data_IF_619068881923
#
_entry.id   IF_619068881923
#
_cell.length_a   1.000
_cell.length_b   1.000
_cell.length_c   1.000
_cell.angle_alpha   90.00
_cell.angle_beta   90.00
_cell.angle_gamma   90.00
#
_symmetry.space_group_name_H-M   'P 1'
#
loop_
_entity.id
_entity.type
_entity.pdbx_description
1 polymer ?
2 non-polymer ?
3 non-polymer ?
4 non-polymer ?
5 water ?
#
# COMPACT_ATOMS: atom_id res chain seq x y z
N UNK A 30 -17.05 -20.58 -8.64
CA UNK A 30 -15.81 -21.31 -8.85
C UNK A 30 -14.59 -20.39 -8.97
N UNK A 31 -14.74 -19.16 -8.45
CA UNK A 31 -13.76 -18.09 -8.69
C UNK A 31 -12.51 -18.13 -7.79
N UNK A 32 -11.37 -17.89 -8.43
CA UNK A 32 -10.08 -17.73 -7.74
C UNK A 32 -9.86 -16.26 -7.37
N UNK A 33 -8.88 -16.00 -6.49
CA UNK A 33 -8.46 -14.63 -6.18
C UNK A 33 -8.13 -13.82 -7.44
N UNK A 34 -7.34 -14.40 -8.33
CA UNK A 34 -6.98 -13.74 -9.58
C UNK A 34 -8.22 -13.37 -10.39
N UNK A 35 -9.16 -14.31 -10.49
CA UNK A 35 -10.40 -14.08 -11.22
C UNK A 35 -11.25 -13.02 -10.54
N UNK A 36 -11.21 -12.98 -9.21
CA UNK A 36 -11.97 -11.99 -8.46
C UNK A 36 -11.45 -10.59 -8.75
N UNK A 37 -10.13 -10.48 -8.88
CA UNK A 37 -9.48 -9.22 -9.16
C UNK A 37 -9.83 -8.73 -10.57
N UNK A 38 -9.92 -9.65 -11.51
CA UNK A 38 -10.27 -9.32 -12.89
C UNK A 38 -11.75 -8.96 -13.03
N UNK A 39 -12.61 -9.61 -12.25
CA UNK A 39 -14.04 -9.31 -12.27
C UNK A 39 -14.34 -7.93 -11.71
N UNK A 40 -13.73 -7.60 -10.57
CA UNK A 40 -13.90 -6.28 -9.96
C UNK A 40 -13.33 -5.20 -10.85
N UNK A 41 -12.15 -5.45 -11.41
CA UNK A 41 -11.49 -4.49 -12.29
C UNK A 41 -12.32 -4.18 -13.54
N UNK A 42 -13.03 -5.18 -14.04
CA UNK A 42 -13.87 -5.00 -15.22
C UNK A 42 -15.14 -4.25 -14.90
N UNK A 43 -15.62 -4.41 -13.66
CA UNK A 43 -16.85 -3.76 -13.21
C UNK A 43 -16.59 -2.29 -12.87
N UNK A 44 -15.41 -2.00 -12.34
CA UNK A 44 -15.09 -0.67 -11.85
C UNK A 44 -14.01 0.05 -12.65
N UNK A 45 -13.62 -0.52 -13.78
CA UNK A 45 -12.63 0.08 -14.66
C UNK A 45 -11.35 0.43 -13.90
N UNK A 46 -10.81 -0.54 -13.16
CA UNK A 46 -9.65 -0.30 -12.29
C UNK A 46 -8.31 -0.41 -13.01
N UNK A 47 -8.09 -1.55 -13.66
CA UNK A 47 -6.78 -1.82 -14.28
C UNK A 47 -6.93 -2.41 -15.69
N UNK A 48 -5.80 -2.54 -16.37
CA UNK A 48 -5.74 -3.23 -17.65
C UNK A 48 -4.33 -3.75 -17.88
N UNK A 49 -4.20 -4.72 -18.78
CA UNK A 49 -2.90 -5.26 -19.15
C UNK A 49 -2.74 -5.22 -20.67
N UNK A 50 -1.49 -5.26 -21.12
CA UNK A 50 -1.20 -5.35 -22.54
C UNK A 50 0.06 -6.19 -22.74
N UNK A 51 0.05 -7.05 -23.77
CA UNK A 51 1.18 -7.94 -24.07
C UNK A 51 2.44 -7.19 -24.49
N UNK A 52 2.32 -5.91 -24.77
CA UNK A 52 3.49 -5.10 -25.12
C UNK A 52 4.32 -4.80 -23.88
N UNK A 53 3.76 -5.10 -22.71
CA UNK A 53 4.48 -4.94 -21.45
C UNK A 53 3.99 -5.96 -20.42
N UNK A 54 4.34 -7.23 -20.65
CA UNK A 54 3.91 -8.37 -19.83
C UNK A 54 4.33 -8.20 -18.37
N UNK A 55 3.38 -8.30 -17.44
CA UNK A 55 3.69 -8.26 -16.02
C UNK A 55 3.71 -6.86 -15.44
N UNK A 56 3.47 -5.86 -16.28
CA UNK A 56 3.37 -4.48 -15.82
C UNK A 56 1.91 -4.04 -15.91
N UNK A 57 1.36 -3.60 -14.79
CA UNK A 57 -0.05 -3.21 -14.75
C UNK A 57 -0.26 -1.78 -15.24
N UNK A 58 -1.44 -1.54 -15.78
CA UNK A 58 -1.89 -0.20 -16.13
C UNK A 58 -2.93 0.15 -15.08
N UNK A 59 -2.77 1.25 -14.37
CA UNK A 59 -3.82 1.69 -13.47
C UNK A 59 -4.69 2.71 -14.19
N UNK A 60 -5.93 2.33 -14.50
CA UNK A 60 -6.87 3.27 -15.09
C UNK A 60 -7.29 4.27 -14.01
N UNK A 61 -7.94 5.38 -14.42
CA UNK A 61 -8.28 6.44 -13.46
C UNK A 61 -8.79 5.90 -12.13
N UNK A 62 -9.81 5.04 -12.14
CA UNK A 62 -10.37 4.51 -10.89
C UNK A 62 -9.40 3.63 -10.12
N UNK A 63 -8.59 2.86 -10.83
CA UNK A 63 -7.59 2.02 -10.20
C UNK A 63 -6.50 2.88 -9.58
N UNK A 64 -6.11 3.92 -10.31
CA UNK A 64 -5.08 4.83 -9.83
C UNK A 64 -5.55 5.64 -8.62
N UNK A 65 -6.84 5.92 -8.52
CA UNK A 65 -7.36 6.62 -7.34
C UNK A 65 -7.13 5.80 -6.08
N UNK A 66 -7.38 4.49 -6.17
CA UNK A 66 -7.21 3.62 -5.01
C UNK A 66 -5.74 3.55 -4.63
N UNK A 67 -4.90 3.26 -5.62
CA UNK A 67 -3.45 3.22 -5.47
C UNK A 67 -2.92 4.47 -4.76
N UNK A 68 -3.29 5.63 -5.28
CA UNK A 68 -2.83 6.90 -4.72
C UNK A 68 -3.37 7.16 -3.31
N UNK A 69 -4.59 6.70 -3.05
CA UNK A 69 -5.18 6.88 -1.73
C UNK A 69 -4.41 6.06 -0.70
N UNK A 70 -4.04 4.84 -1.06
CA UNK A 70 -3.28 3.98 -0.16
C UNK A 70 -1.93 4.60 0.15
N UNK A 71 -1.28 5.15 -0.86
CA UNK A 71 0.03 5.78 -0.67
C UNK A 71 -0.07 7.03 0.19
N UNK A 72 -1.15 7.79 -0.01
CA UNK A 72 -1.40 8.98 0.80
C UNK A 72 -1.55 8.58 2.26
N UNK A 73 -2.33 7.53 2.51
CA UNK A 73 -2.53 7.03 3.86
C UNK A 73 -1.21 6.63 4.51
N UNK A 74 -0.41 5.83 3.79
CA UNK A 74 0.82 5.30 4.34
C UNK A 74 1.87 6.38 4.56
N UNK A 75 1.92 7.38 3.67
CA UNK A 75 2.85 8.48 3.85
C UNK A 75 2.55 9.25 5.13
N UNK A 76 1.27 9.46 5.41
CA UNK A 76 0.87 10.17 6.62
C UNK A 76 1.33 9.41 7.88
N UNK A 77 1.13 8.10 7.91
CA UNK A 77 1.53 7.31 9.06
C UNK A 77 3.05 7.33 9.22
N UNK A 78 3.75 7.15 8.11
CA UNK A 78 5.21 7.08 8.14
C UNK A 78 5.88 8.41 8.52
N UNK A 79 5.39 9.51 7.98
CA UNK A 79 5.99 10.82 8.27
C UNK A 79 5.61 11.39 9.63
N UNK A 80 4.33 11.31 9.98
CA UNK A 80 3.83 12.05 11.15
C UNK A 80 3.44 11.19 12.35
N UNK A 81 3.83 9.92 12.32
CA UNK A 81 3.61 9.06 13.47
C UNK A 81 4.80 8.15 13.74
N UNK A 82 5.43 7.64 12.67
CA UNK A 82 6.50 6.65 12.84
C UNK A 82 7.91 7.12 12.48
N UNK A 83 8.09 8.43 12.30
CA UNK A 83 9.43 9.00 12.20
C UNK A 83 10.24 8.68 10.96
N UNK A 84 9.57 8.60 9.81
CA UNK A 84 10.26 8.36 8.54
C UNK A 84 10.41 9.63 7.70
N UNK A 85 11.52 9.71 6.97
CA UNK A 85 11.77 10.79 6.03
C UNK A 85 11.84 10.26 4.62
N UNK A 86 10.96 10.73 3.74
CA UNK A 86 10.93 10.20 2.37
C UNK A 86 12.10 10.65 1.51
N UNK A 87 12.62 9.73 0.71
CA UNK A 87 13.66 10.05 -0.25
C UNK A 87 13.23 9.56 -1.63
N UNK A 88 13.82 10.13 -2.67
CA UNK A 88 13.56 9.70 -4.04
C UNK A 88 14.88 9.33 -4.71
N UNK A 89 15.01 8.07 -5.11
CA UNK A 89 16.30 7.54 -5.56
C UNK A 89 16.25 7.10 -7.03
N UNK A 90 17.42 7.03 -7.69
CA UNK A 90 17.52 6.55 -9.08
C UNK A 90 16.88 5.17 -9.25
N UNK A 91 16.47 4.83 -10.47
CA UNK A 91 15.95 3.48 -10.74
C UNK A 91 17.05 2.56 -11.29
N UNK A 92 18.05 3.15 -11.96
CA UNK A 92 19.13 2.36 -12.52
C UNK A 92 20.48 2.67 -11.87
N UNK A 93 21.23 1.63 -11.56
CA UNK A 93 22.56 1.79 -11.01
C UNK A 93 23.54 0.94 -11.81
N UNK A 94 24.80 1.39 -11.87
CA UNK A 94 25.83 0.67 -12.59
C UNK A 94 26.05 -0.71 -12.01
N UNK A 95 26.57 -1.63 -12.82
CA UNK A 95 26.81 -3.00 -12.40
C UNK A 95 27.56 -3.10 -11.07
N UNK A 96 28.46 -2.15 -10.85
CA UNK A 96 29.34 -2.16 -9.68
C UNK A 96 28.59 -2.06 -8.36
N UNK A 97 27.56 -1.22 -8.31
CA UNK A 97 26.78 -1.06 -7.09
C UNK A 97 26.17 -2.40 -6.69
N UNK A 98 25.59 -3.08 -7.65
CA UNK A 98 24.93 -4.36 -7.39
C UNK A 98 25.92 -5.46 -7.04
N UNK A 99 27.18 -5.30 -7.47
CA UNK A 99 28.23 -6.24 -7.09
C UNK A 99 28.69 -5.94 -5.67
N UNK A 100 28.81 -4.67 -5.35
CA UNK A 100 29.21 -4.22 -4.03
C UNK A 100 28.17 -4.62 -2.99
N UNK A 101 26.91 -4.61 -3.37
CA UNK A 101 25.82 -4.95 -2.46
C UNK A 101 25.64 -6.46 -2.35
N UNK A 102 26.07 -7.19 -3.37
CA UNK A 102 25.90 -8.63 -3.40
C UNK A 102 24.64 -9.06 -4.13
N UNK A 103 23.94 -8.10 -4.71
CA UNK A 103 22.73 -8.37 -5.48
C UNK A 103 23.03 -9.03 -6.83
N UNK A 104 24.13 -8.64 -7.44
CA UNK A 104 24.45 -9.08 -8.81
C UNK A 104 24.74 -10.58 -8.90
N UNK A 105 25.22 -11.18 -7.80
CA UNK A 105 25.58 -12.58 -7.81
C UNK A 105 24.51 -13.47 -7.17
N UNK A 106 23.40 -12.86 -6.76
CA UNK A 106 22.37 -13.56 -5.99
C UNK A 106 21.09 -13.54 -6.82
N UNK A 107 20.96 -12.54 -7.68
CA UNK A 107 19.63 -12.16 -8.14
C UNK A 107 19.64 -11.82 -9.63
N UNK A 108 20.83 -11.77 -10.22
CA UNK A 108 21.03 -11.17 -11.54
C UNK A 108 20.20 -11.80 -12.64
N UNK A 109 19.76 -13.03 -12.41
CA UNK A 109 18.85 -13.68 -13.36
C UNK A 109 17.47 -13.00 -13.30
N UNK A 110 17.10 -12.54 -12.11
CA UNK A 110 15.82 -11.87 -11.90
C UNK A 110 15.97 -10.36 -12.03
N UNK A 111 17.09 -9.91 -12.59
CA UNK A 111 17.34 -8.48 -12.75
C UNK A 111 17.38 -8.06 -14.21
N UNK A 112 16.57 -7.06 -14.55
CA UNK A 112 16.61 -6.47 -15.88
C UNK A 112 17.91 -5.69 -16.00
N UNK A 113 18.71 -6.02 -17.02
CA UNK A 113 19.93 -5.27 -17.27
C UNK A 113 19.58 -4.08 -18.17
N UNK A 114 20.34 -3.01 -18.06
CA UNK A 114 20.08 -1.82 -18.88
C UNK A 114 21.29 -1.48 -19.74
N UNK A 115 21.05 -1.23 -21.03
CA UNK A 115 22.17 -1.06 -21.95
C UNK A 115 22.23 0.32 -22.61
N UNK A 116 23.43 0.90 -22.62
CA UNK A 116 23.67 2.15 -23.35
C UNK A 116 24.04 1.89 -24.80
N UNK A 123 25.85 -2.97 -18.42
CA UNK A 123 26.64 -2.25 -17.43
C UNK A 123 25.73 -1.58 -16.41
N UNK A 124 24.42 -1.75 -16.59
CA UNK A 124 23.42 -1.18 -15.69
C UNK A 124 22.42 -2.25 -15.20
N UNK A 125 21.86 -2.02 -14.01
CA UNK A 125 20.81 -2.87 -13.49
C UNK A 125 19.60 -2.05 -13.07
N UNK A 126 18.43 -2.41 -13.60
CA UNK A 126 17.18 -1.79 -13.18
C UNK A 126 16.81 -2.34 -11.81
N UNK A 127 16.66 -1.45 -10.83
CA UNK A 127 16.60 -1.90 -9.45
C UNK A 127 15.39 -2.77 -9.12
N UNK A 128 15.63 -3.91 -8.45
CA UNK A 128 14.60 -4.76 -7.85
C UNK A 128 14.45 -4.44 -6.36
N UNK A 129 15.33 -3.60 -5.84
CA UNK A 129 15.31 -3.18 -4.43
C UNK A 129 15.89 -1.78 -4.23
N UNK A 130 15.44 -1.10 -3.17
CA UNK A 130 15.93 0.24 -2.86
C UNK A 130 17.16 0.29 -1.93
N UNK A 131 17.44 -0.80 -1.20
CA UNK A 131 18.42 -0.74 -0.10
C UNK A 131 19.78 -0.11 -0.48
N UNK A 132 20.43 -0.62 -1.52
CA UNK A 132 21.74 -0.09 -1.89
C UNK A 132 21.75 1.43 -2.06
N UNK A 133 20.69 1.99 -2.65
CA UNK A 133 20.59 3.42 -2.81
C UNK A 133 20.56 4.10 -1.46
N UNK A 134 19.85 3.50 -0.52
CA UNK A 134 19.78 4.07 0.83
C UNK A 134 21.12 3.98 1.57
N UNK A 135 21.92 2.96 1.27
CA UNK A 135 23.26 2.87 1.85
C UNK A 135 24.14 4.00 1.32
N UNK A 136 23.95 4.33 0.05
CA UNK A 136 24.69 5.44 -0.57
C UNK A 136 24.34 6.75 0.12
N UNK A 137 23.08 6.92 0.47
CA UNK A 137 22.63 8.14 1.14
C UNK A 137 23.19 8.24 2.56
N UNK A 138 23.19 7.12 3.26
CA UNK A 138 23.73 7.09 4.62
C UNK A 138 25.20 7.49 4.60
N UNK A 139 25.97 6.85 3.72
CA UNK A 139 27.41 7.04 3.70
C UNK A 139 27.90 8.33 3.07
N UNK A 140 26.97 9.20 2.67
CA UNK A 140 27.32 10.45 2.00
C UNK A 140 27.65 11.57 2.99
N UNK A 141 27.18 11.43 4.22
CA UNK A 141 27.40 12.43 5.26
C UNK A 141 28.00 11.78 6.48
N UNK A 142 28.77 12.54 7.26
CA UNK A 142 29.14 12.06 8.58
C UNK A 142 27.85 11.82 9.34
N UNK A 143 27.77 10.71 10.06
CA UNK A 143 26.58 10.41 10.82
C UNK A 143 26.90 10.31 12.29
N UNK A 144 26.10 10.98 13.12
CA UNK A 144 26.28 10.92 14.56
C UNK A 144 25.27 9.95 15.18
N UNK A 145 25.61 9.39 16.33
CA UNK A 145 24.67 8.51 17.02
C UNK A 145 23.43 9.33 17.37
N UNK A 146 23.59 10.65 17.33
CA UNK A 146 22.51 11.58 17.66
C UNK A 146 21.37 11.62 16.65
N UNK A 147 21.58 11.09 15.45
CA UNK A 147 20.51 11.09 14.45
C UNK A 147 19.94 9.71 14.20
N UNK A 148 20.35 8.74 15.02
CA UNK A 148 19.80 7.39 14.95
C UNK A 148 18.66 7.26 15.96
N UNK A 149 17.63 6.45 15.64
CA UNK A 149 17.49 5.71 14.38
C UNK A 149 17.19 6.63 13.19
N UNK A 150 17.94 6.45 12.11
CA UNK A 150 17.71 7.21 10.89
C UNK A 150 16.77 6.39 10.00
N UNK A 151 15.64 6.97 9.62
CA UNK A 151 14.61 6.23 8.89
C UNK A 151 14.24 6.86 7.55
N UNK A 152 14.53 6.15 6.47
CA UNK A 152 14.22 6.61 5.11
C UNK A 152 13.10 5.78 4.51
N UNK A 153 12.15 6.44 3.87
CA UNK A 153 11.08 5.76 3.16
C UNK A 153 11.21 6.03 1.66
N UNK A 154 10.68 5.13 0.83
CA UNK A 154 10.88 5.21 -0.61
C UNK A 154 9.77 4.45 -1.33
N UNK A 155 9.06 5.12 -2.23
CA UNK A 155 7.95 4.48 -2.94
C UNK A 155 8.28 4.16 -4.40
N UNK A 156 9.57 4.08 -4.71
CA UNK A 156 10.04 3.85 -6.08
C UNK A 156 9.40 2.63 -6.74
N UNK A 157 9.17 2.71 -8.06
CA UNK A 157 8.80 1.50 -8.80
C UNK A 157 9.97 0.51 -8.85
N UNK A 158 9.68 -0.77 -8.56
CA UNK A 158 10.69 -1.81 -8.61
C UNK A 158 10.37 -2.80 -9.74
N UNK A 159 11.41 -3.36 -10.35
CA UNK A 159 11.23 -4.36 -11.40
C UNK A 159 11.94 -5.65 -11.04
N UNK A 160 11.26 -6.77 -11.21
CA UNK A 160 11.86 -8.09 -11.02
C UNK A 160 11.47 -8.99 -12.19
N UNK A 161 12.45 -9.65 -12.79
CA UNK A 161 12.19 -10.42 -13.99
C UNK A 161 11.55 -11.77 -13.69
N UNK A 162 10.38 -11.72 -13.05
CA UNK A 162 9.63 -12.93 -12.67
C UNK A 162 9.34 -13.78 -13.91
N UNK A 163 9.47 -15.10 -13.78
CA UNK A 163 9.12 -16.00 -14.88
C UNK A 163 7.65 -15.81 -15.27
N UNK A 164 7.39 -15.75 -16.57
CA UNK A 164 6.03 -15.49 -17.06
C UNK A 164 4.97 -16.44 -16.51
N UNK A 165 5.38 -17.63 -16.09
CA UNK A 165 4.46 -18.60 -15.52
C UNK A 165 4.09 -18.27 -14.09
N UNK A 166 4.85 -17.37 -13.48
CA UNK A 166 4.62 -16.96 -12.10
C UNK A 166 3.71 -15.74 -12.00
N UNK A 167 3.52 -15.04 -13.12
CA UNK A 167 2.69 -13.85 -13.14
C UNK A 167 1.23 -14.17 -12.83
N UNK A 168 0.66 -13.45 -11.87
CA UNK A 168 -0.75 -13.64 -11.52
C UNK A 168 -1.36 -12.33 -11.04
N UNK A 169 -2.38 -11.87 -11.76
CA UNK A 169 -3.07 -10.63 -11.45
C UNK A 169 -2.17 -9.53 -10.90
N UNK A 170 -2.49 -9.10 -9.68
CA UNK A 170 -1.73 -8.04 -9.03
C UNK A 170 -0.82 -8.58 -7.93
N UNK A 171 -0.91 -9.87 -7.65
CA UNK A 171 -0.11 -10.45 -6.56
C UNK A 171 1.36 -10.61 -6.95
N UNK A 172 1.60 -11.06 -8.18
CA UNK A 172 2.96 -11.25 -8.65
C UNK A 172 3.17 -10.58 -10.02
N UNK A 173 3.96 -9.51 -10.02
CA UNK A 173 4.18 -8.70 -11.21
C UNK A 173 5.66 -8.55 -11.49
N UNK A 174 5.98 -8.01 -12.68
CA UNK A 174 7.37 -7.65 -13.00
C UNK A 174 7.68 -6.22 -12.59
N UNK A 175 6.65 -5.43 -12.42
CA UNK A 175 6.79 -4.06 -11.93
C UNK A 175 5.79 -3.81 -10.79
N UNK A 176 6.28 -3.24 -9.70
CA UNK A 176 5.43 -2.96 -8.55
C UNK A 176 6.06 -1.88 -7.68
N UNK A 177 5.27 -1.33 -6.77
CA UNK A 177 5.73 -0.28 -5.88
C UNK A 177 5.69 -0.78 -4.45
N UNK A 178 6.83 -0.76 -3.78
CA UNK A 178 6.87 -1.09 -2.37
C UNK A 178 6.69 0.17 -1.55
N UNK A 179 6.00 0.05 -0.41
CA UNK A 179 6.09 1.09 0.60
C UNK A 179 7.33 0.80 1.43
N UNK A 180 8.49 1.00 0.81
CA UNK A 180 9.77 0.54 1.34
C UNK A 180 10.29 1.50 2.40
N UNK A 181 11.17 0.99 3.25
CA UNK A 181 11.74 1.79 4.31
C UNK A 181 12.95 1.09 4.90
N UNK A 182 13.98 1.87 5.16
CA UNK A 182 15.19 1.34 5.77
C UNK A 182 15.56 2.13 7.01
N UNK A 183 15.82 1.40 8.08
CA UNK A 183 16.16 2.02 9.35
C UNK A 183 17.62 1.72 9.69
N UNK A 184 18.32 2.75 10.17
CA UNK A 184 19.70 2.60 10.61
C UNK A 184 19.75 2.89 12.10
N UNK A 185 20.08 1.89 12.91
CA UNK A 185 20.06 2.09 14.36
C UNK A 185 21.25 1.44 15.05
N UNK A 186 21.26 1.53 16.37
CA UNK A 186 22.28 0.90 17.19
C UNK A 186 21.71 -0.41 17.70
N UNK A 187 22.58 -1.30 18.19
CA UNK A 187 22.11 -2.59 18.72
C UNK A 187 20.95 -2.45 19.70
N UNK A 188 21.03 -1.46 20.59
CA UNK A 188 20.04 -1.30 21.66
C UNK A 188 18.73 -0.69 21.16
N UNK A 189 18.70 -0.24 19.91
CA UNK A 189 17.48 0.35 19.34
C UNK A 189 16.71 -0.65 18.50
N UNK A 190 17.34 -1.75 18.13
CA UNK A 190 16.72 -2.75 17.25
C UNK A 190 15.33 -3.18 17.71
N UNK A 191 15.23 -3.62 18.95
CA UNK A 191 13.96 -4.13 19.49
C UNK A 191 12.82 -3.13 19.35
N UNK A 192 13.02 -1.93 19.87
CA UNK A 192 11.99 -0.89 19.83
C UNK A 192 11.61 -0.54 18.40
N UNK A 193 12.59 -0.54 17.51
CA UNK A 193 12.31 -0.19 16.12
C UNK A 193 11.43 -1.24 15.46
N UNK A 194 11.73 -2.50 15.75
CA UNK A 194 10.94 -3.61 15.21
C UNK A 194 9.52 -3.64 15.79
N UNK A 195 9.38 -3.30 17.07
CA UNK A 195 8.05 -3.24 17.67
C UNK A 195 7.22 -2.08 17.09
N UNK A 196 7.89 -0.98 16.76
CA UNK A 196 7.21 0.12 16.07
C UNK A 196 6.78 -0.28 14.66
N UNK A 197 7.62 -1.05 13.97
CA UNK A 197 7.23 -1.57 12.66
C UNK A 197 6.01 -2.48 12.79
N UNK A 198 5.98 -3.25 13.87
CA UNK A 198 4.86 -4.17 14.13
C UNK A 198 3.60 -3.42 14.52
N UNK A 199 3.75 -2.25 15.13
CA UNK A 199 2.59 -1.44 15.49
C UNK A 199 1.91 -0.94 14.22
N UNK A 200 2.71 -0.45 13.27
CA UNK A 200 2.20 0.02 11.99
C UNK A 200 1.52 -1.11 11.24
N UNK A 201 2.13 -2.29 11.28
CA UNK A 201 1.53 -3.47 10.66
C UNK A 201 0.15 -3.78 11.23
N UNK A 202 -0.02 -3.66 12.54
CA UNK A 202 -1.32 -3.92 13.15
C UNK A 202 -2.37 -2.85 12.82
N UNK A 203 -1.93 -1.61 12.72
CA UNK A 203 -2.85 -0.54 12.31
C UNK A 203 -3.45 -0.88 10.95
N UNK A 204 -2.61 -1.37 10.04
CA UNK A 204 -3.05 -1.76 8.69
C UNK A 204 -3.91 -3.04 8.68
N UNK A 205 -3.34 -4.14 9.19
CA UNK A 205 -3.96 -5.47 9.06
C UNK A 205 -5.03 -5.79 10.11
N UNK A 206 -4.93 -5.14 11.27
CA UNK A 206 -5.83 -5.42 12.39
C UNK A 206 -6.60 -4.20 12.89
N UNK A 207 -6.73 -3.17 12.08
CA UNK A 207 -7.55 -2.03 12.51
C UNK A 207 -8.19 -1.32 11.33
N UNK A 208 -7.39 -0.77 10.42
CA UNK A 208 -7.97 0.05 9.34
C UNK A 208 -8.69 -0.78 8.28
N UNK A 209 -8.06 -1.88 7.86
CA UNK A 209 -8.61 -2.71 6.79
C UNK A 209 -9.15 -4.05 7.32
N UNK A 210 -10.44 -4.34 7.04
CA UNK A 210 -10.96 -5.69 7.28
C UNK A 210 -10.45 -6.69 6.23
N UNK A 211 -10.26 -7.93 6.65
CA UNK A 211 -9.93 -9.02 5.74
C UNK A 211 -10.74 -10.24 6.13
N UNK A 212 -10.86 -11.19 5.22
CA UNK A 212 -11.51 -12.47 5.52
C UNK A 212 -10.68 -13.64 5.00
N UNK A 218 -7.10 -17.60 13.76
CA UNK A 218 -6.44 -16.60 14.58
C UNK A 218 -7.28 -15.32 14.64
N UNK A 219 -7.16 -14.59 15.75
CA UNK A 219 -7.82 -13.30 15.89
C UNK A 219 -7.20 -12.30 14.92
N UNK A 220 -5.88 -12.36 14.79
CA UNK A 220 -5.13 -11.49 13.90
C UNK A 220 -5.34 -11.91 12.46
N UNK A 221 -5.31 -10.95 11.54
CA UNK A 221 -5.50 -11.24 10.13
C UNK A 221 -4.23 -11.71 9.43
N UNK A 222 -3.20 -12.00 10.21
CA UNK A 222 -1.95 -12.54 9.67
C UNK A 222 -1.24 -13.41 10.71
N UNK A 223 -0.31 -14.23 10.24
CA UNK A 223 0.65 -14.86 11.14
C UNK A 223 2.06 -14.53 10.64
N UNK A 224 3.07 -14.75 11.49
CA UNK A 224 4.43 -14.40 11.11
C UNK A 224 5.25 -15.63 10.78
N UNK A 225 5.94 -15.58 9.65
CA UNK A 225 6.95 -16.59 9.31
C UNK A 225 8.32 -16.13 9.79
N UNK A 226 8.98 -16.94 10.61
CA UNK A 226 10.35 -16.65 11.00
C UNK A 226 11.28 -17.26 9.95
N UNK A 227 11.71 -16.42 9.01
CA UNK A 227 12.48 -16.90 7.85
C UNK A 227 13.97 -16.84 8.10
N UNK A 228 14.64 -17.99 8.02
CA UNK A 228 16.02 -18.11 8.49
C UNK A 228 17.07 -18.21 7.37
N UNK A 229 18.33 -18.31 7.78
CA UNK A 229 19.47 -18.29 6.86
C UNK A 229 19.26 -19.22 5.67
N UNK A 230 19.32 -18.66 4.46
CA UNK A 230 19.18 -19.38 3.19
C UNK A 230 20.52 -19.96 2.73
N UNK A 231 20.48 -20.78 1.69
CA UNK A 231 21.68 -21.43 1.17
C UNK A 231 22.77 -20.41 0.83
N UNK A 232 22.40 -19.40 0.05
CA UNK A 232 23.35 -18.37 -0.38
C UNK A 232 23.19 -17.10 0.44
N UNK A 233 24.15 -16.88 1.33
CA UNK A 233 24.15 -15.73 2.22
C UNK A 233 25.55 -15.11 2.28
N UNK A 234 25.60 -13.80 2.50
CA UNK A 234 26.87 -13.10 2.71
C UNK A 234 27.13 -12.98 4.21
N UNK A 235 28.39 -12.76 4.59
CA UNK A 235 28.73 -12.54 5.98
C UNK A 235 29.07 -13.80 6.76
N UNK A 236 29.66 -13.62 7.94
CA UNK A 236 30.07 -14.73 8.80
C UNK A 236 28.87 -15.38 9.50
N UNK A 237 29.01 -16.67 9.80
CA UNK A 237 27.91 -17.45 10.37
C UNK A 237 27.59 -17.09 11.82
N UNK A 238 28.58 -16.56 12.53
CA UNK A 238 28.37 -16.10 13.91
C UNK A 238 27.41 -14.91 13.97
N UNK A 239 27.65 -13.91 13.11
CA UNK A 239 26.78 -12.75 13.03
C UNK A 239 25.36 -13.18 12.68
N UNK A 240 25.26 -14.12 11.74
CA UNK A 240 23.96 -14.66 11.33
C UNK A 240 23.20 -15.30 12.49
N UNK A 241 23.87 -16.11 13.30
CA UNK A 241 23.21 -16.74 14.44
C UNK A 241 22.73 -15.70 15.45
N UNK A 242 23.51 -14.63 15.62
CA UNK A 242 23.14 -13.55 16.52
C UNK A 242 21.89 -12.81 16.03
N UNK A 243 21.83 -12.54 14.73
CA UNK A 243 20.69 -11.83 14.15
C UNK A 243 19.43 -12.65 14.33
N UNK A 244 19.54 -13.97 14.12
CA UNK A 244 18.40 -14.87 14.29
C UNK A 244 17.97 -14.95 15.74
N UNK A 245 18.92 -14.89 16.66
CA UNK A 245 18.60 -14.90 18.08
C UNK A 245 17.85 -13.64 18.50
N UNK A 246 18.32 -12.49 18.02
CA UNK A 246 17.68 -11.21 18.34
C UNK A 246 16.23 -11.21 17.86
N UNK A 247 16.02 -11.75 16.66
CA UNK A 247 14.70 -11.76 16.04
C UNK A 247 13.76 -12.70 16.80
N UNK A 248 14.22 -13.90 17.12
CA UNK A 248 13.43 -14.86 17.89
C UNK A 248 12.99 -14.26 19.22
N UNK A 249 13.93 -13.59 19.88
CA UNK A 249 13.63 -12.97 21.16
C UNK A 249 12.51 -11.95 21.00
N UNK A 250 12.63 -11.07 20.01
CA UNK A 250 11.59 -10.08 19.75
C UNK A 250 10.26 -10.76 19.42
N UNK A 251 10.31 -11.84 18.64
CA UNK A 251 9.10 -12.57 18.27
C UNK A 251 8.42 -13.11 19.52
N UNK A 252 9.22 -13.66 20.42
CA UNK A 252 8.68 -14.21 21.65
C UNK A 252 8.09 -13.11 22.55
N UNK A 253 8.79 -11.99 22.64
CA UNK A 253 8.29 -10.88 23.46
C UNK A 253 6.99 -10.30 22.91
N UNK A 254 6.82 -10.33 21.59
CA UNK A 254 5.63 -9.77 20.96
C UNK A 254 4.37 -10.55 21.33
N UNK A 255 4.54 -11.85 21.55
CA UNK A 255 3.41 -12.70 21.88
C UNK A 255 2.58 -13.13 20.68
N UNK A 256 2.98 -12.70 19.49
CA UNK A 256 2.25 -13.05 18.27
C UNK A 256 2.62 -14.44 17.79
N UNK A 257 1.65 -15.16 17.22
CA UNK A 257 1.87 -16.50 16.66
C UNK A 257 2.83 -16.45 15.47
N UNK A 258 3.79 -17.37 15.44
CA UNK A 258 4.76 -17.43 14.37
C UNK A 258 5.05 -18.87 13.94
N UNK A 259 5.67 -19.01 12.78
CA UNK A 259 6.06 -20.33 12.26
C UNK A 259 7.49 -20.28 11.80
N UNK A 260 8.25 -21.33 12.12
CA UNK A 260 9.57 -21.46 11.55
C UNK A 260 9.43 -21.59 10.04
N UNK A 261 10.28 -20.88 9.30
CA UNK A 261 10.30 -20.93 7.84
C UNK A 261 11.74 -21.00 7.37
N UNK A 262 12.33 -22.20 7.46
CA UNK A 262 13.78 -22.36 7.23
C UNK A 262 14.20 -22.03 5.79
N UNK A 263 15.39 -21.46 5.66
CA UNK A 263 15.97 -21.21 4.34
C UNK A 263 15.39 -20.05 3.54
N UNK A 264 14.36 -19.40 4.04
CA UNK A 264 13.70 -18.33 3.28
C UNK A 264 14.13 -16.92 3.65
N UNK A 265 15.15 -16.78 4.48
CA UNK A 265 15.63 -15.46 4.84
C UNK A 265 16.25 -14.77 3.65
N UNK A 266 16.34 -13.44 3.68
CA UNK A 266 17.00 -12.72 2.61
C UNK A 266 18.46 -13.14 2.58
N UNK A 267 19.17 -12.80 1.52
CA UNK A 267 20.58 -13.20 1.45
C UNK A 267 21.44 -12.33 2.38
N UNK A 268 20.86 -11.24 2.89
CA UNK A 268 21.59 -10.31 3.74
C UNK A 268 21.17 -10.42 5.20
N UNK A 269 20.10 -11.17 5.48
CA UNK A 269 19.62 -11.32 6.84
C UNK A 269 18.32 -12.07 6.99
N UNK A 270 18.02 -12.54 8.21
CA UNK A 270 16.75 -13.22 8.48
C UNK A 270 15.62 -12.20 8.53
N UNK A 271 14.39 -12.66 8.50
CA UNK A 271 13.26 -11.72 8.50
C UNK A 271 11.99 -12.29 9.10
N UNK A 272 11.10 -11.40 9.49
CA UNK A 272 9.74 -11.75 9.88
C UNK A 272 8.84 -11.47 8.68
N UNK A 273 8.29 -12.52 8.08
CA UNK A 273 7.41 -12.35 6.94
C UNK A 273 5.95 -12.42 7.39
N UNK A 274 5.21 -11.34 7.15
CA UNK A 274 3.80 -11.26 7.52
C UNK A 274 2.96 -11.93 6.45
N UNK A 275 2.28 -13.03 6.83
CA UNK A 275 1.52 -13.82 5.88
C UNK A 275 0.03 -13.65 6.08
N UNK A 276 -0.68 -13.33 4.99
CA UNK A 276 -2.13 -13.26 5.03
C UNK A 276 -2.70 -14.37 4.16
N UNK A 277 -3.89 -14.85 4.54
CA UNK A 277 -4.49 -15.98 3.84
C UNK A 277 -5.70 -15.53 3.02
N UNK A 278 -5.66 -15.81 1.71
CA UNK A 278 -6.80 -15.52 0.86
C UNK A 278 -7.94 -16.51 1.13
N UNK A 279 -9.08 -16.33 0.49
CA UNK A 279 -10.25 -17.16 0.77
C UNK A 279 -10.12 -18.59 0.27
N UNK A 280 -9.03 -18.89 -0.46
CA UNK A 280 -8.75 -20.26 -0.88
C UNK A 280 -7.68 -20.87 0.01
N UNK A 281 -7.54 -20.29 1.20
CA UNK A 281 -6.59 -20.76 2.20
C UNK A 281 -5.14 -20.72 1.76
N UNK A 282 -4.87 -20.01 0.66
CA UNK A 282 -3.49 -19.84 0.21
C UNK A 282 -2.85 -18.63 0.90
N UNK A 283 -1.58 -18.76 1.28
CA UNK A 283 -0.90 -17.70 2.02
C UNK A 283 -0.11 -16.79 1.10
N UNK A 284 -0.06 -15.51 1.47
CA UNK A 284 0.66 -14.51 0.69
C UNK A 284 1.52 -13.66 1.62
N UNK A 285 2.76 -13.39 1.19
CA UNK A 285 3.68 -12.57 1.96
C UNK A 285 3.44 -11.10 1.63
N UNK A 286 3.08 -10.32 2.64
CA UNK A 286 2.86 -8.90 2.43
C UNK A 286 3.88 -8.00 3.12
N UNK A 287 3.60 -7.64 4.38
CA UNK A 287 4.57 -6.89 5.17
C UNK A 287 5.78 -7.79 5.41
N UNK A 288 6.92 -7.17 5.68
CA UNK A 288 8.13 -7.91 6.03
C UNK A 288 9.07 -7.01 6.80
N UNK A 289 9.85 -7.61 7.69
CA UNK A 289 10.81 -6.89 8.49
C UNK A 289 12.11 -7.69 8.46
N UNK A 290 13.18 -7.07 7.99
CA UNK A 290 14.42 -7.81 7.75
C UNK A 290 15.59 -7.21 8.54
N UNK A 291 16.27 -8.04 9.32
CA UNK A 291 17.36 -7.58 10.17
C UNK A 291 18.71 -7.78 9.48
N UNK A 292 19.37 -6.67 9.17
CA UNK A 292 20.51 -6.68 8.25
C UNK A 292 21.80 -6.13 8.88
N UNK A 293 22.69 -7.04 9.27
CA UNK A 293 24.03 -6.67 9.76
C UNK A 293 25.03 -6.67 8.61
N UNK A 294 24.60 -7.15 7.44
CA UNK A 294 25.53 -7.45 6.35
C UNK A 294 25.76 -6.29 5.38
N UNK A 295 24.70 -5.65 4.91
CA UNK A 295 24.89 -4.54 3.97
C UNK A 295 25.75 -3.41 4.55
N UNK A 296 25.50 -3.04 5.81
CA UNK A 296 26.34 -2.02 6.44
C UNK A 296 27.84 -2.32 6.30
N UNK A 297 28.22 -3.58 6.48
CA UNK A 297 29.62 -3.96 6.37
C UNK A 297 30.15 -3.79 4.96
N UNK A 298 29.36 -4.20 3.96
CA UNK A 298 29.79 -4.13 2.56
C UNK A 298 29.83 -2.71 1.98
N UNK A 299 29.16 -1.76 2.65
CA UNK A 299 29.23 -0.37 2.21
C UNK A 299 30.09 0.48 3.15
N UNK A 300 30.74 -0.19 4.08
CA UNK A 300 31.65 0.47 5.02
C UNK A 300 30.95 1.62 5.72
N UNK A 301 29.70 1.38 6.13
CA UNK A 301 28.90 2.37 6.85
C UNK A 301 29.39 2.52 8.28
N UNK A 302 29.46 3.76 8.74
CA UNK A 302 29.96 4.06 10.08
C UNK A 302 29.23 5.27 10.63
N UNK A 303 29.16 5.36 11.96
CA UNK A 303 28.62 6.54 12.62
C UNK A 303 29.41 6.80 13.90
N UNK A 304 29.56 8.07 14.27
CA UNK A 304 30.30 8.42 15.47
C UNK A 304 29.46 8.18 16.72
N UNK A 305 29.93 7.29 17.60
CA UNK A 305 29.16 6.89 18.76
C UNK A 305 29.31 7.87 19.92
N UNK A 306 28.68 7.56 21.05
CA UNK A 306 28.71 8.43 22.22
C UNK A 306 30.14 8.70 22.69
N UNK A 307 31.01 7.71 22.47
CA UNK A 307 32.39 7.76 22.95
C UNK A 307 33.37 8.17 21.87
N UNK A 308 32.86 8.71 20.76
CA UNK A 308 33.70 9.10 19.62
C UNK A 308 34.39 7.91 18.96
N UNK A 309 33.80 6.73 19.15
CA UNK A 309 34.21 5.55 18.41
C UNK A 309 33.37 5.47 17.15
N UNK A 310 33.97 4.98 16.07
CA UNK A 310 33.23 4.75 14.84
C UNK A 310 32.68 3.33 14.90
N UNK A 311 31.39 3.18 14.63
CA UNK A 311 30.76 1.87 14.73
C UNK A 311 29.77 1.67 13.58
N UNK A 312 29.58 0.41 13.20
CA UNK A 312 28.66 0.09 12.12
C UNK A 312 27.21 0.20 12.58
N UNK A 313 26.35 0.82 11.77
CA UNK A 313 24.94 0.78 12.10
C UNK A 313 24.36 -0.56 11.70
N UNK A 314 23.25 -0.94 12.33
CA UNK A 314 22.49 -2.10 11.92
C UNK A 314 21.41 -1.58 10.98
N UNK A 315 21.00 -2.38 10.00
CA UNK A 315 19.95 -1.97 9.08
C UNK A 315 18.73 -2.87 9.21
N UNK A 316 17.55 -2.27 9.30
CA UNK A 316 16.30 -3.01 9.28
C UNK A 316 15.55 -2.62 8.00
N UNK A 317 15.19 -3.61 7.19
CA UNK A 317 14.38 -3.35 6.00
C UNK A 317 12.94 -3.63 6.41
N UNK A 318 11.99 -2.87 5.88
CA UNK A 318 10.59 -3.10 6.23
C UNK A 318 9.61 -2.52 5.21
N UNK A 319 8.50 -3.22 5.05
CA UNK A 319 7.43 -2.82 4.15
C UNK A 319 6.16 -3.21 4.86
N UNK A 320 5.12 -2.39 4.76
CA UNK A 320 3.88 -2.71 5.45
C UNK A 320 2.85 -3.32 4.50
N UNK A 321 2.55 -2.60 3.42
CA UNK A 321 1.70 -3.16 2.36
C UNK A 321 2.41 -4.33 1.69
N UNK A 322 3.75 -4.30 1.72
CA UNK A 322 4.56 -5.21 0.92
C UNK A 322 4.76 -4.52 -0.42
N UNK A 323 3.81 -4.69 -1.32
CA UNK A 323 3.72 -3.86 -2.50
C UNK A 323 2.30 -3.33 -2.52
N UNK A 324 2.09 -2.16 -3.09
CA UNK A 324 0.75 -1.61 -3.11
C UNK A 324 -0.15 -2.52 -3.94
N UNK A 325 0.41 -3.03 -5.04
CA UNK A 325 -0.31 -3.92 -5.95
C UNK A 325 -0.83 -5.19 -5.28
N UNK A 326 0.06 -5.90 -4.60
CA UNK A 326 -0.33 -7.16 -3.95
C UNK A 326 -1.31 -6.92 -2.81
N UNK A 327 -1.12 -5.83 -2.09
CA UNK A 327 -2.02 -5.47 -1.01
C UNK A 327 -3.43 -5.21 -1.57
N UNK A 328 -3.50 -4.45 -2.67
CA UNK A 328 -4.78 -4.18 -3.33
C UNK A 328 -5.47 -5.48 -3.74
N UNK A 329 -4.70 -6.41 -4.27
CA UNK A 329 -5.23 -7.70 -4.68
C UNK A 329 -5.86 -8.44 -3.50
N UNK A 330 -5.24 -8.35 -2.34
CA UNK A 330 -5.75 -9.02 -1.14
C UNK A 330 -6.95 -8.29 -0.52
N UNK A 331 -7.00 -6.97 -0.65
CA UNK A 331 -8.18 -6.21 -0.26
C UNK A 331 -9.37 -6.68 -1.08
N UNK A 332 -9.17 -6.75 -2.38
CA UNK A 332 -10.21 -7.18 -3.31
C UNK A 332 -10.62 -8.64 -3.05
N UNK A 333 -9.66 -9.47 -2.67
CA UNK A 333 -9.99 -10.86 -2.36
C UNK A 333 -10.99 -10.89 -1.22
N UNK A 334 -10.83 -9.97 -0.27
CA UNK A 334 -11.72 -9.88 0.88
C UNK A 334 -13.01 -9.12 0.62
N UNK A 335 -12.90 -7.90 0.08
CA UNK A 335 -14.08 -7.03 -0.03
C UNK A 335 -14.94 -7.27 -1.27
N UNK A 336 -14.41 -8.03 -2.22
CA UNK A 336 -15.13 -8.33 -3.45
C UNK A 336 -15.60 -7.07 -4.16
N UNK A 337 -14.87 -5.98 -3.99
CA UNK A 337 -15.19 -4.74 -4.68
C UNK A 337 -15.92 -3.75 -3.81
N UNK A 338 -16.34 -4.19 -2.62
CA UNK A 338 -17.07 -3.29 -1.73
C UNK A 338 -16.13 -2.47 -0.87
N UNK A 339 -15.51 -1.48 -1.52
CA UNK A 339 -14.53 -0.61 -0.87
C UNK A 339 -15.16 0.16 0.29
N UNK A 340 -14.38 0.39 1.36
CA UNK A 340 -14.79 1.35 2.39
C UNK A 340 -14.88 2.73 1.77
N UNK A 341 -15.66 3.61 2.39
CA UNK A 341 -15.91 4.92 1.80
C UNK A 341 -14.65 5.66 1.36
N UNK A 342 -13.70 5.82 2.28
CA UNK A 342 -12.52 6.63 2.02
C UNK A 342 -11.68 6.16 0.84
N UNK A 343 -11.81 4.89 0.49
CA UNK A 343 -11.02 4.28 -0.58
C UNK A 343 -11.79 4.19 -1.89
N UNK A 344 -13.11 4.26 -1.79
CA UNK A 344 -13.99 3.97 -2.92
C UNK A 344 -13.85 5.00 -4.03
N UNK A 345 -13.57 4.54 -5.26
CA UNK A 345 -13.54 5.45 -6.41
C UNK A 345 -14.96 5.81 -6.82
N UNK A 346 -15.91 5.13 -6.21
CA UNK A 346 -17.33 5.39 -6.41
C UNK A 346 -17.94 5.66 -5.04
N UNK A 347 -17.83 6.90 -4.58
CA UNK A 347 -18.21 7.20 -3.20
C UNK A 347 -19.70 7.46 -3.02
N UNK A 348 -20.33 8.03 -4.03
CA UNK A 348 -21.76 8.29 -3.97
C UNK A 348 -22.33 8.52 -5.36
N UNK A 349 -23.57 8.11 -5.57
CA UNK A 349 -24.24 8.43 -6.81
C UNK A 349 -25.52 9.18 -6.49
N UNK A 350 -25.85 10.17 -7.32
CA UNK A 350 -27.04 10.97 -7.10
C UNK A 350 -28.01 10.66 -8.23
N UNK A 351 -29.23 10.28 -7.87
CA UNK A 351 -30.19 9.81 -8.85
C UNK A 351 -31.50 10.55 -8.71
N UNK A 352 -31.82 11.38 -9.71
CA UNK A 352 -33.15 12.00 -9.74
C UNK A 352 -34.19 10.98 -10.18
N UNK A 353 -35.32 10.93 -9.48
CA UNK A 353 -36.40 10.02 -9.85
C UNK A 353 -36.86 10.27 -11.28
N UNK A 354 -37.00 11.55 -11.63
CA UNK A 354 -37.39 11.95 -12.97
C UNK A 354 -36.32 12.82 -13.62
N UNK A 355 -35.65 12.27 -14.62
CA UNK A 355 -34.49 12.93 -15.23
C UNK A 355 -34.84 14.16 -16.06
N UNK A 356 -36.14 14.44 -16.19
CA UNK A 356 -36.56 15.64 -16.93
C UNK A 356 -37.23 16.66 -16.02
N UNK A 357 -37.21 16.38 -14.72
CA UNK A 357 -37.73 17.32 -13.73
C UNK A 357 -36.64 18.33 -13.35
N UNK A 358 -36.91 19.60 -13.60
CA UNK A 358 -35.91 20.65 -13.36
C UNK A 358 -35.62 20.87 -11.89
N UNK A 359 -36.64 20.75 -11.03
CA UNK A 359 -36.45 20.92 -9.60
C UNK A 359 -35.52 19.85 -9.03
N UNK A 360 -35.72 18.61 -9.47
CA UNK A 360 -34.90 17.50 -9.00
C UNK A 360 -33.48 17.61 -9.53
N UNK A 361 -33.35 17.89 -10.83
CA UNK A 361 -32.05 18.09 -11.45
C UNK A 361 -31.24 19.18 -10.74
N UNK A 362 -31.85 20.34 -10.51
CA UNK A 362 -31.15 21.41 -9.81
C UNK A 362 -30.62 20.93 -8.46
N UNK A 363 -31.48 20.25 -7.71
CA UNK A 363 -31.11 19.80 -6.37
C UNK A 363 -29.97 18.79 -6.43
N UNK A 364 -30.02 17.90 -7.42
CA UNK A 364 -28.97 16.91 -7.62
C UNK A 364 -27.67 17.57 -8.03
N UNK A 365 -27.75 18.52 -8.95
CA UNK A 365 -26.58 19.22 -9.44
C UNK A 365 -25.93 20.06 -8.35
N UNK A 366 -26.76 20.68 -7.52
CA UNK A 366 -26.25 21.47 -6.40
C UNK A 366 -25.40 20.60 -5.49
N UNK A 367 -25.85 19.38 -5.21
CA UNK A 367 -25.13 18.50 -4.29
C UNK A 367 -23.85 17.98 -4.92
N UNK A 368 -23.92 17.54 -6.17
CA UNK A 368 -22.72 17.07 -6.85
C UNK A 368 -21.62 18.13 -6.84
N UNK A 369 -22.00 19.36 -7.19
CA UNK A 369 -21.06 20.47 -7.22
C UNK A 369 -20.45 20.72 -5.84
N UNK A 370 -21.28 20.63 -4.81
CA UNK A 370 -20.81 20.82 -3.44
C UNK A 370 -19.79 19.75 -3.05
N UNK A 371 -20.11 18.48 -3.31
CA UNK A 371 -19.29 17.37 -2.85
C UNK A 371 -18.00 17.19 -3.65
N UNK A 372 -18.07 17.42 -4.96
CA UNK A 372 -16.89 17.35 -5.81
C UNK A 372 -15.91 18.48 -5.49
N UNK A 373 -16.48 19.66 -5.23
CA UNK A 373 -15.69 20.82 -4.83
C UNK A 373 -14.62 21.17 -5.85
N UNK A 374 -15.04 21.30 -7.11
CA UNK A 374 -14.12 21.67 -8.17
C UNK A 374 -14.17 23.16 -8.45
N UNK A 375 -13.17 23.64 -9.19
CA UNK A 375 -13.11 25.04 -9.60
C UNK A 375 -13.20 25.09 -11.12
N UNK A 376 -13.63 26.23 -11.65
CA UNK A 376 -13.74 26.39 -13.09
C UNK A 376 -12.38 26.72 -13.69
N UNK A 377 -12.14 26.22 -14.90
CA UNK A 377 -10.90 26.50 -15.58
C UNK A 377 -10.82 27.96 -16.06
N UNK A 378 -11.92 28.69 -15.94
CA UNK A 378 -12.02 30.04 -16.54
C UNK A 378 -11.40 31.19 -15.74
N UNK A 379 -11.10 30.96 -14.45
CA UNK A 379 -10.40 31.99 -13.67
C UNK A 379 -9.02 31.55 -13.21
N UNK A 380 -8.31 32.44 -12.54
CA UNK A 380 -6.94 32.19 -12.11
C UNK A 380 -6.85 31.69 -10.67
N UNK A 381 -8.00 31.35 -10.09
CA UNK A 381 -8.03 30.85 -8.72
C UNK A 381 -7.64 29.37 -8.68
N UNK A 382 -6.55 29.07 -7.96
CA UNK A 382 -6.07 27.68 -7.89
C UNK A 382 -6.83 26.87 -6.84
N UNK A 383 -6.84 25.56 -7.01
CA UNK A 383 -7.39 24.66 -6.00
C UNK A 383 -6.45 24.71 -4.78
N UNK A 384 -7.00 25.06 -3.61
CA UNK A 384 -6.14 25.19 -2.42
C UNK A 384 -5.76 23.84 -1.84
N UNK A 385 -4.68 23.81 -1.06
CA UNK A 385 -4.27 22.60 -0.37
C UNK A 385 -5.25 22.21 0.74
N UNK A 386 -5.37 20.90 0.98
CA UNK A 386 -6.15 20.36 2.10
C UNK A 386 -7.66 20.59 2.02
N UNK A 387 -8.19 20.83 0.83
CA UNK A 387 -9.64 20.89 0.67
C UNK A 387 -10.16 19.46 0.52
N UNK A 388 -11.47 19.28 0.71
CA UNK A 388 -12.08 17.97 0.50
C UNK A 388 -12.70 17.87 -0.88
N UNK A 389 -12.53 16.71 -1.51
CA UNK A 389 -13.10 16.44 -2.82
C UNK A 389 -13.62 15.01 -2.83
N UNK A 390 -14.90 14.82 -3.14
CA UNK A 390 -15.47 13.48 -3.10
C UNK A 390 -15.84 12.96 -4.48
N UNK A 391 -15.71 11.63 -4.65
CA UNK A 391 -16.00 10.98 -5.92
C UNK A 391 -17.50 10.75 -6.07
N UNK A 392 -18.21 11.77 -6.55
CA UNK A 392 -19.67 11.73 -6.59
C UNK A 392 -20.18 11.87 -8.02
N UNK A 393 -20.97 10.89 -8.46
CA UNK A 393 -21.48 10.87 -9.82
C UNK A 393 -22.97 11.16 -9.87
N UNK A 394 -23.44 11.59 -11.04
CA UNK A 394 -24.84 11.90 -11.24
C UNK A 394 -25.36 11.07 -12.40
N UNK A 395 -26.34 10.21 -12.14
CA UNK A 395 -26.87 9.36 -13.20
C UNK A 395 -28.19 9.90 -13.73
N UNK A 396 -28.11 10.67 -14.81
CA UNK A 396 -29.30 11.25 -15.43
C UNK A 396 -29.60 10.58 -16.78
N UNK A 397 -29.10 9.36 -16.97
CA UNK A 397 -29.36 8.64 -18.21
C UNK A 397 -30.86 8.46 -18.40
N UNK A 398 -31.30 8.45 -19.66
CA UNK A 398 -32.71 8.23 -19.96
C UNK A 398 -33.05 6.76 -19.75
N UNK A 399 -33.04 6.35 -18.49
CA UNK A 399 -33.25 4.95 -18.12
C UNK A 399 -34.20 4.89 -16.92
N UNK A 400 -35.08 3.88 -16.89
CA UNK A 400 -36.00 3.76 -15.75
C UNK A 400 -35.24 3.92 -14.45
N UNK A 401 -35.78 4.68 -13.51
CA UNK A 401 -35.12 4.91 -12.24
C UNK A 401 -34.62 3.59 -11.63
N UNK A 402 -35.43 2.54 -11.75
CA UNK A 402 -35.10 1.25 -11.20
C UNK A 402 -33.79 0.66 -11.71
N UNK A 403 -33.52 0.85 -13.00
CA UNK A 403 -32.32 0.28 -13.61
C UNK A 403 -31.07 1.09 -13.28
N UNK A 404 -31.22 2.41 -13.20
CA UNK A 404 -30.12 3.27 -12.80
C UNK A 404 -29.65 2.92 -11.40
N UNK A 405 -30.61 2.73 -10.49
CA UNK A 405 -30.27 2.23 -9.18
C UNK A 405 -29.47 0.92 -9.30
N UNK A 406 -30.06 -0.11 -9.89
CA UNK A 406 -29.39 -1.39 -10.07
C UNK A 406 -27.97 -1.23 -10.62
N UNK A 407 -27.79 -0.28 -11.53
CA UNK A 407 -26.49 -0.02 -12.13
C UNK A 407 -25.48 0.44 -11.08
N UNK A 408 -25.90 1.37 -10.23
CA UNK A 408 -25.06 1.88 -9.17
C UNK A 408 -24.71 0.78 -8.16
N UNK A 409 -25.66 -0.10 -7.86
CA UNK A 409 -25.39 -1.18 -6.94
C UNK A 409 -24.35 -2.15 -7.52
N UNK A 410 -24.41 -2.37 -8.82
CA UNK A 410 -23.43 -3.23 -9.49
C UNK A 410 -22.02 -2.66 -9.32
N UNK A 411 -21.93 -1.32 -9.32
CA UNK A 411 -20.64 -0.64 -9.22
C UNK A 411 -20.14 -0.48 -7.78
N UNK A 412 -20.99 -0.80 -6.82
CA UNK A 412 -20.60 -0.75 -5.40
C UNK A 412 -20.39 0.65 -4.83
N UNK A 413 -21.14 1.64 -5.33
CA UNK A 413 -21.13 2.97 -4.71
C UNK A 413 -21.35 2.85 -3.21
N UNK A 414 -20.54 3.57 -2.43
CA UNK A 414 -20.68 3.53 -0.98
C UNK A 414 -22.04 4.07 -0.54
N UNK A 415 -22.53 5.09 -1.25
CA UNK A 415 -23.79 5.72 -0.90
C UNK A 415 -24.69 5.96 -2.11
N UNK A 416 -25.96 5.66 -1.96
CA UNK A 416 -26.95 5.97 -3.00
C UNK A 416 -27.81 7.15 -2.54
N UNK A 417 -27.87 8.19 -3.37
CA UNK A 417 -28.62 9.40 -3.02
C UNK A 417 -29.75 9.64 -4.03
N UNK A 418 -30.99 9.54 -3.56
CA UNK A 418 -32.16 9.66 -4.44
C UNK A 418 -32.91 10.96 -4.17
N UNK A 419 -33.36 11.61 -5.23
CA UNK A 419 -34.14 12.84 -5.08
C UNK A 419 -35.44 12.79 -5.88
N UNK A 420 -36.56 12.77 -5.17
CA UNK A 420 -37.87 12.83 -5.81
C UNK A 420 -38.56 14.13 -5.42
N UNK A 421 -39.84 14.24 -5.73
CA UNK A 421 -40.59 15.47 -5.43
C UNK A 421 -40.61 15.79 -3.94
N UNK A 422 -40.79 14.77 -3.10
CA UNK A 422 -40.81 15.00 -1.66
C UNK A 422 -39.49 15.58 -1.17
N UNK A 423 -38.39 15.06 -1.71
CA UNK A 423 -37.06 15.54 -1.34
C UNK A 423 -36.84 16.98 -1.76
N UNK A 424 -37.40 17.38 -2.90
CA UNK A 424 -37.30 18.76 -3.34
C UNK A 424 -38.07 19.64 -2.37
N UNK A 425 -39.22 19.16 -1.92
CA UNK A 425 -40.07 19.90 -1.02
C UNK A 425 -39.35 20.21 0.29
N UNK A 426 -38.74 19.19 0.88
CA UNK A 426 -37.99 19.33 2.13
C UNK A 426 -36.61 19.92 1.90
N UNK A 427 -36.16 19.91 0.66
CA UNK A 427 -34.76 20.24 0.37
C UNK A 427 -33.87 19.37 1.26
N UNK A 428 -34.20 18.07 1.30
CA UNK A 428 -33.39 17.07 1.99
C UNK A 428 -33.29 15.85 1.11
N UNK A 429 -32.10 15.24 1.08
CA UNK A 429 -31.83 14.13 0.19
C UNK A 429 -32.06 12.79 0.89
N UNK A 430 -32.60 11.83 0.15
CA UNK A 430 -32.68 10.47 0.63
C UNK A 430 -31.34 9.77 0.42
N UNK A 431 -30.61 9.53 1.50
CA UNK A 431 -29.29 8.93 1.39
C UNK A 431 -29.17 7.63 2.20
N UNK A 432 -28.72 6.57 1.52
CA UNK A 432 -28.58 5.28 2.17
C UNK A 432 -27.21 4.66 1.87
N UNK A 433 -26.70 3.91 2.84
CA UNK A 433 -25.40 3.26 2.70
C UNK A 433 -25.52 1.96 1.90
N UNK A 434 -24.46 1.61 1.17
CA UNK A 434 -24.46 0.42 0.33
C UNK A 434 -24.83 -0.87 1.08
N UNK A 435 -24.12 -1.16 2.17
CA UNK A 435 -24.24 -2.45 2.86
C UNK A 435 -25.33 -2.47 3.91
N UNK A 436 -26.18 -1.44 3.90
CA UNK A 436 -27.30 -1.33 4.84
C UNK A 436 -28.44 -0.59 4.15
N UNK A 437 -28.79 -1.07 2.96
CA UNK A 437 -29.78 -0.40 2.12
C UNK A 437 -31.15 -0.23 2.78
N UNK A 438 -31.45 -1.05 3.80
CA UNK A 438 -32.77 -0.99 4.43
C UNK A 438 -33.03 0.28 5.24
N UNK A 439 -32.05 0.73 6.01
CA UNK A 439 -32.18 1.99 6.73
C UNK A 439 -31.72 3.15 5.85
N UNK A 440 -32.04 4.37 6.26
CA UNK A 440 -31.64 5.54 5.49
C UNK A 440 -31.78 6.82 6.30
N UNK A 441 -31.30 7.92 5.74
CA UNK A 441 -31.39 9.22 6.39
C UNK A 441 -31.88 10.25 5.40
N UNK A 442 -32.46 11.33 5.92
CA UNK A 442 -32.81 12.47 5.11
C UNK A 442 -31.96 13.64 5.60
N UNK A 443 -31.01 14.05 4.76
CA UNK A 443 -30.02 15.02 5.19
C UNK A 443 -29.97 16.20 4.23
N UNK A 444 -29.60 17.38 4.75
CA UNK A 444 -29.35 18.54 3.91
C UNK A 444 -28.02 18.40 3.21
N UNK A 445 -27.79 19.26 2.23
CA UNK A 445 -26.53 19.31 1.51
C UNK A 445 -25.38 19.43 2.51
N UNK A 446 -25.50 20.38 3.42
CA UNK A 446 -24.47 20.65 4.41
C UNK A 446 -24.18 19.43 5.29
N UNK A 447 -25.22 18.69 5.66
CA UNK A 447 -25.05 17.53 6.53
C UNK A 447 -24.35 16.38 5.82
N UNK A 448 -24.57 16.24 4.52
CA UNK A 448 -23.89 15.21 3.76
C UNK A 448 -22.41 15.56 3.59
N UNK A 449 -22.11 16.84 3.38
CA UNK A 449 -20.74 17.33 3.31
C UNK A 449 -19.95 16.95 4.57
N UNK A 450 -20.48 17.32 5.74
CA UNK A 450 -19.84 16.99 7.01
C UNK A 450 -19.77 15.48 7.27
N UNK A 451 -20.81 14.75 6.89
CA UNK A 451 -20.82 13.31 7.05
C UNK A 451 -19.69 12.67 6.26
N UNK A 452 -19.60 13.03 4.99
CA UNK A 452 -18.56 12.49 4.12
C UNK A 452 -17.16 12.86 4.62
N UNK A 453 -17.02 14.09 5.14
CA UNK A 453 -15.75 14.52 5.74
C UNK A 453 -15.34 13.61 6.90
N UNK A 454 -16.22 13.45 7.89
CA UNK A 454 -15.94 12.59 9.03
C UNK A 454 -15.58 11.15 8.64
N UNK A 455 -16.24 10.62 7.61
CA UNK A 455 -15.93 9.28 7.12
C UNK A 455 -14.52 9.18 6.55
N UNK A 456 -14.15 10.13 5.71
CA UNK A 456 -12.86 10.09 5.03
C UNK A 456 -11.74 10.40 6.01
N UNK A 457 -12.00 11.34 6.92
CA UNK A 457 -11.01 11.70 7.93
C UNK A 457 -10.49 10.46 8.63
N UNK A 458 -11.42 9.65 9.14
CA UNK A 458 -11.09 8.55 10.03
C UNK A 458 -11.20 7.16 9.41
N UNK A 459 -11.02 7.10 8.10
CA UNK A 459 -10.87 5.84 7.38
C UNK A 459 -12.03 4.87 7.56
N UNK A 460 -13.25 5.41 7.51
CA UNK A 460 -14.44 4.58 7.47
C UNK A 460 -14.84 4.33 6.02
#
# INVERSE_FOLDING_TARGET
>A
MGSSHHHHHHSSGLVPRGSHMASATKNASSATPATMTSMVSQRQDLFMTDPLSPGSMFFLPNGAKIFNKLIEFMKLQQKFKFGFNEVVTPLIYKKTLWEKSGHWENYADDMFKVETTDEEKEEYGLKPMNCPGHCLIFGKKDRSYNELPLRFSDFSPLHRNEASGALSGLTRLRKFHQDDGHIFCTPSQVKSEIFNSLKLIDIVYNKIFPFVKGGSGAESNYFINFSTRPDHFIGDLKVWNHAEQVLKEILEESGKPWKLNPGDGAFYGPKLDIMVTDHLRKTHQVATIQLDFQLPERFDLKFKDQDNSYKRPIMIHRATFGSIERFMALLIDSNEGRWPFWLNPYQAVIIPVNTKNVQQLDMCTALQKKLRNELEADDMEPVPLNDWHFNVDLDIRNEPVGYRIKSAILKNYSYLIIVGDEEVQLQKYNIRERDNRKSFEKLTMSQIWEKFIELEKNYK
#
